data_IF_733826506450
#
_entry.id   IF_733826506450
#
_cell.length_a   1.000
_cell.length_b   1.000
_cell.length_c   1.000
_cell.angle_alpha   90.00
_cell.angle_beta   90.00
_cell.angle_gamma   90.00
#
_symmetry.space_group_name_H-M   'P 1'
#
loop_
_entity.id
_entity.type
_entity.pdbx_description
1 polymer ?
#
# COMPACT_ATOMS: atom_id res chain seq x y z
N UNK A 1 7.08 12.07 -23.34
CA UNK A 1 8.69 11.13 -23.77
C UNK A 1 8.38 11.51 -25.55
N UNK A 2 9.68 11.23 -25.87
CA UNK A 2 9.71 11.54 -27.73
C UNK A 2 10.09 10.16 -28.44
N UNK A 3 9.57 9.59 -29.26
CA UNK A 3 10.18 8.58 -30.02
C UNK A 3 8.68 7.85 -30.95
N UNK A 4 9.10 6.63 -31.62
CA UNK A 4 7.64 6.31 -32.29
C UNK A 4 6.34 5.87 -31.82
N UNK A 5 5.55 5.83 -32.23
CA UNK A 5 4.03 5.89 -31.52
C UNK A 5 4.13 4.32 -31.19
N UNK A 6 4.83 3.20 -31.16
CA UNK A 6 4.81 2.03 -30.99
C UNK A 6 5.40 1.99 -29.52
N UNK A 7 6.82 2.97 -29.23
CA UNK A 7 7.77 3.07 -27.86
C UNK A 7 6.62 3.88 -27.49
N UNK A 8 6.11 5.11 -27.97
CA UNK A 8 5.13 5.91 -26.96
C UNK A 8 3.82 4.82 -26.15
N UNK A 9 3.31 4.03 -27.05
CA UNK A 9 1.95 3.40 -26.55
C UNK A 9 2.73 1.92 -24.95
N UNK A 10 4.29 1.67 -25.45
CA UNK A 10 4.57 1.17 -24.51
C UNK A 10 4.75 1.61 -23.58
N UNK A 11 5.98 2.48 -23.38
CA UNK A 11 6.20 4.05 -21.99
C UNK A 11 4.88 4.09 -21.67
N UNK A 12 3.85 4.76 -22.18
CA UNK A 12 2.40 4.97 -21.22
C UNK A 12 1.95 3.03 -20.20
N UNK A 13 1.81 2.48 -21.19
CA UNK A 13 1.63 1.14 -20.35
C UNK A 13 2.55 0.76 -19.34
N UNK A 14 3.84 1.29 -19.28
CA UNK A 14 4.86 1.10 -18.31
C UNK A 14 4.63 2.20 -17.37
N UNK A 15 4.34 3.37 -17.23
CA UNK A 15 3.97 4.50 -16.37
C UNK A 15 2.50 3.98 -15.35
N UNK A 16 2.21 3.89 -16.41
CA UNK A 16 0.63 3.40 -15.86
C UNK A 16 0.61 2.71 -15.01
N UNK A 17 1.00 1.84 -14.79
CA UNK A 17 1.07 0.93 -14.51
C UNK A 17 2.20 0.21 -12.85
N UNK A 18 2.95 1.36 -13.15
CA UNK A 18 4.14 2.01 -11.67
C UNK A 18 3.49 2.98 -11.05
N UNK A 19 2.30 3.87 -11.54
CA UNK A 19 1.62 4.72 -10.75
C UNK A 19 0.47 3.94 -9.72
N UNK A 20 0.09 2.31 -10.24
CA UNK A 20 -0.84 1.36 -9.44
C UNK A 20 0.13 0.35 -9.06
N UNK A 21 1.25 0.96 -8.35
CA UNK A 21 1.78 -0.10 -7.53
C UNK A 21 2.46 -0.97 -8.25
N UNK A 22 2.64 -1.23 -9.38
CA UNK A 22 3.67 -2.25 -10.00
C UNK A 22 4.93 -1.65 -10.40
N UNK A 23 5.74 -2.34 -9.73
CA UNK A 23 7.47 -2.12 -9.77
C UNK A 23 7.74 -2.33 -11.25
N UNK A 24 8.61 -1.13 -11.93
CA UNK A 24 8.65 -1.13 -13.31
C UNK A 24 9.90 -2.26 -13.73
N UNK A 25 10.30 -2.61 -12.76
CA UNK A 25 11.53 -3.61 -13.35
C UNK A 25 10.82 -5.16 -13.49
N UNK A 26 9.27 -5.20 -13.65
CA UNK A 26 8.76 -6.53 -14.03
C UNK A 26 8.20 -6.39 -15.51
N UNK A 27 7.69 -4.21 -15.93
CA UNK A 27 7.73 -3.94 -17.20
C UNK A 27 8.47 -4.50 -18.00
N UNK A 28 9.60 -3.94 -17.67
CA UNK A 28 11.49 -4.18 -17.99
C UNK A 28 11.63 -5.43 -18.32
N UNK A 29 11.62 -6.44 -17.65
CA UNK A 29 11.61 -7.30 -17.90
C UNK A 29 11.14 -8.25 -19.30
N UNK A 30 9.53 -7.80 -18.64
CA UNK A 30 8.61 -8.15 -20.36
C UNK A 30 9.14 -7.89 -21.51
N UNK A 31 9.52 -6.43 -21.50
CA UNK A 31 10.11 -6.20 -22.65
C UNK A 31 11.02 -6.49 -23.08
N UNK A 32 12.34 -6.93 -22.35
CA UNK A 32 13.45 -7.40 -22.38
C UNK A 32 13.13 -9.30 -23.27
N UNK A 33 12.30 -10.22 -22.90
CA UNK A 33 11.50 -10.83 -23.24
C UNK A 33 10.96 -11.06 -24.82
N UNK A 34 10.40 -9.91 -24.40
CA UNK A 34 9.93 -9.98 -26.31
C UNK A 34 10.59 -9.49 -27.15
N UNK A 35 12.06 -8.77 -26.56
CA UNK A 35 12.82 -8.09 -27.59
C UNK A 35 13.42 -9.56 -28.51
N UNK A 36 14.08 -10.89 -27.23
CA UNK A 36 14.20 -11.53 -27.63
C UNK A 36 13.66 -12.72 -28.44
N UNK A 37 12.08 -12.67 -27.94
CA UNK A 37 10.80 -13.82 -28.77
C UNK A 37 10.86 -12.52 -30.24
N UNK A 38 10.92 -11.73 -30.64
CA UNK A 38 10.50 -10.96 -31.68
C UNK A 38 12.02 -11.40 -32.68
N UNK A 39 12.98 -11.94 -32.18
CA UNK A 39 14.15 -12.10 -32.84
C UNK A 39 13.97 -13.50 -33.98
N UNK A 40 13.26 -14.49 -33.16
CA UNK A 40 12.74 -15.66 -33.36
C UNK A 40 11.54 -16.22 -34.61
N UNK A 41 12.18 -16.27 -35.55
CA UNK A 41 11.41 -16.34 -36.81
C UNK A 41 9.64 -17.37 -36.80
N UNK A 42 9.99 -18.45 -36.02
CA UNK A 42 9.26 -19.79 -35.65
C UNK A 42 8.19 -19.18 -34.86
N UNK A 43 8.66 -18.03 -34.12
CA UNK A 43 7.30 -18.15 -32.75
C UNK A 43 6.56 -16.70 -33.32
N UNK A 44 6.63 -16.17 -34.20
CA UNK A 44 6.05 -14.76 -35.08
C UNK A 44 4.19 -15.38 -34.74
N UNK A 45 3.99 -15.80 -35.30
CA UNK A 45 2.82 -16.11 -35.03
C UNK A 45 2.11 -16.85 -34.18
N UNK A 46 3.05 -16.78 -32.80
CA UNK A 46 2.45 -17.96 -31.64
C UNK A 46 2.01 -16.54 -30.30
N UNK A 47 0.92 -17.10 -29.69
CA UNK A 47 1.25 -16.05 -28.34
C UNK A 47 2.31 -16.35 -27.25
N UNK A 48 2.36 -15.40 -27.35
CA UNK A 48 3.89 -15.41 -26.44
C UNK A 48 3.46 -14.88 -24.66
N UNK A 49 2.32 -15.72 -24.30
CA UNK A 49 2.08 -15.33 -23.22
C UNK A 49 2.68 -16.62 -22.31
N UNK A 50 3.05 -17.48 -22.65
CA UNK A 50 3.60 -18.39 -21.64
C UNK A 50 5.14 -17.82 -21.53
N UNK A 51 5.90 -17.68 -22.10
CA UNK A 51 7.11 -17.11 -22.34
C UNK A 51 7.20 -15.37 -20.98
N UNK A 52 5.94 -15.10 -21.36
CA UNK A 52 5.91 -13.86 -20.09
C UNK A 52 5.81 -14.10 -18.71
N UNK A 53 6.79 -13.63 -18.15
CA UNK A 53 6.31 -13.71 -16.15
C UNK A 53 4.83 -12.75 -15.92
N UNK A 54 4.46 -13.37 -15.13
CA UNK A 54 3.50 -13.10 -14.62
C UNK A 54 3.28 -13.16 -12.96
N UNK A 55 3.87 -11.93 -12.93
CA UNK A 55 3.95 -10.84 -11.17
C UNK A 55 2.83 -10.77 -10.67
N UNK A 56 1.83 -11.87 -10.28
CA UNK A 56 0.37 -11.67 -9.23
C UNK A 56 1.11 -11.52 -7.85
N UNK A 57 0.43 -10.20 -7.67
CA UNK A 57 0.77 -10.27 -5.73
C UNK A 57 0.61 -11.47 -5.43
N UNK A 58 1.40 -12.17 -4.67
CA UNK A 58 1.72 -13.80 -4.07
C UNK A 58 0.83 -12.65 -2.37
N UNK A 59 -0.03 -12.40 -2.23
CA UNK A 59 -1.32 -11.91 -0.79
C UNK A 59 -1.20 -13.31 -0.35
N UNK A 60 -0.33 -13.64 0.60
CA UNK A 60 -0.72 -14.83 1.70
C UNK A 60 -1.11 -14.48 2.48
N UNK A 61 -2.62 -15.41 2.90
CA UNK A 61 -2.70 -14.99 3.92
C UNK A 61 -2.25 -14.78 4.87
N UNK A 62 -2.52 -13.60 5.81
CA UNK A 62 -1.48 -13.73 7.40
C UNK A 62 -2.96 -13.97 8.29
N UNK A 63 -2.75 -14.84 9.34
CA UNK A 63 -3.48 -15.30 10.60
C UNK A 63 -4.19 -13.74 11.28
N UNK A 64 -5.27 -13.62 11.21
CA UNK A 64 -5.71 -12.46 12.39
C UNK A 64 -5.07 -12.87 13.56
N UNK A 65 -5.07 -11.65 14.09
CA UNK A 65 -5.12 -11.53 15.57
C UNK A 65 -5.62 -11.97 16.37
N UNK A 66 -5.74 -12.85 17.44
CA UNK A 66 -6.79 -13.54 18.67
C UNK A 66 -7.60 -12.15 19.30
N UNK A 67 -6.46 -11.72 19.41
CA UNK A 67 -7.17 -10.08 19.96
C UNK A 67 -7.19 -8.79 19.46
N UNK A 68 -8.34 -8.83 18.74
CA UNK A 68 -8.49 -7.12 18.03
C UNK A 68 -9.40 -6.40 19.64
N UNK A 69 -8.23 -5.51 19.30
CA UNK A 69 -9.10 -4.06 20.12
C UNK A 69 -10.09 -3.82 19.69
N UNK A 70 -11.34 -3.29 19.93
CA UNK A 70 -12.23 -2.87 19.95
C UNK A 70 -11.95 -1.11 19.54
N UNK A 71 -12.10 -0.83 18.36
CA UNK A 71 -11.98 0.78 18.32
C UNK A 71 -12.89 1.59 19.03
N UNK A 72 -12.85 2.52 19.95
CA UNK A 72 -13.13 3.64 20.53
C UNK A 72 -14.38 4.05 19.97
N UNK A 73 -15.66 4.07 19.77
CA UNK A 73 -16.19 5.51 19.51
C UNK A 73 -15.72 6.45 19.28
N UNK A 74 -16.26 7.57 18.24
CA UNK A 74 -15.81 8.51 17.93
C UNK A 74 -16.51 9.38 18.29
N UNK A 75 -16.26 10.49 19.91
CA UNK A 75 -16.20 11.38 20.36
C UNK A 75 -15.73 12.53 20.23
N UNK A 76 -16.66 13.39 19.18
CA UNK A 76 -15.76 15.16 19.19
C UNK A 76 -15.65 16.10 20.36
N UNK A 77 -15.93 15.74 21.54
CA UNK A 77 -15.44 16.15 22.66
C UNK A 77 -14.46 15.56 23.31
N UNK A 78 -13.48 15.97 23.71
CA UNK A 78 -12.35 15.64 24.47
C UNK A 78 -13.02 14.67 25.77
N UNK A 79 -11.98 13.83 26.26
CA UNK A 79 -11.84 13.54 28.00
C UNK A 79 -12.15 15.04 28.67
N UNK A 80 -12.49 14.77 30.02
CA UNK A 80 -12.29 15.52 30.67
C UNK A 80 -11.02 15.57 31.44
N UNK A 81 -9.78 16.77 31.44
CA UNK A 81 -8.62 16.64 32.44
C UNK A 81 -8.58 16.14 33.47
N UNK A 82 -7.78 15.02 33.76
CA UNK A 82 -7.77 14.56 35.32
C UNK A 82 -7.51 15.76 36.34
N UNK A 83 -8.24 15.31 37.47
CA UNK A 83 -7.79 16.81 38.06
C UNK A 83 -6.92 16.90 39.01
N UNK A 84 -6.50 18.07 39.88
CA UNK A 84 -5.07 17.93 40.62
C UNK A 84 -5.69 17.81 41.59
N UNK A 85 -4.11 17.64 42.45
CA UNK A 85 -4.20 17.03 44.28
C UNK A 85 -5.13 18.17 44.93
N UNK A 86 -4.71 19.31 44.59
CA UNK A 86 -5.57 20.39 45.06
C UNK A 86 -7.53 21.00 45.06
N UNK A 87 -7.76 20.27 43.74
CA UNK A 87 -8.71 19.97 43.43
C UNK A 87 -9.56 19.05 43.99
N UNK A 88 -8.79 17.73 44.18
CA UNK A 88 -9.19 16.60 44.95
C UNK A 88 -9.60 16.85 46.40
N UNK A 89 -8.66 17.58 46.70
CA UNK A 89 -8.74 18.20 48.54
C UNK A 89 -9.65 19.10 48.43
N UNK A 90 -9.81 20.11 47.86
CA UNK A 90 -11.17 20.91 47.48
C UNK A 90 -12.82 20.00 47.54
N UNK A 91 -12.55 19.05 46.59
CA UNK A 91 -13.83 18.34 46.94
C UNK A 91 -13.83 17.59 48.10
N UNK A 92 -12.67 17.25 48.69
CA UNK A 92 -13.18 15.82 49.43
C UNK A 92 -13.31 16.83 50.92
N UNK A 93 -13.23 18.29 51.32
CA UNK A 93 -12.94 19.27 52.06
C UNK A 93 -11.84 18.94 52.84
N UNK A 94 -11.12 18.27 52.77
CA UNK A 94 -9.72 17.78 53.82
C UNK A 94 -8.77 18.75 53.45
N UNK A 95 -8.97 19.62 52.66
CA UNK A 95 -8.03 21.50 51.96
C UNK A 95 -8.69 22.18 53.50
N UNK A 96 -9.67 22.48 53.95
CA UNK A 96 -9.96 22.61 54.99
C UNK A 96 -9.81 22.40 56.41
N UNK A 97 -9.28 21.49 56.30
CA UNK A 97 -9.11 20.68 57.50
C UNK A 97 -7.61 20.99 58.54
N UNK A 98 -6.50 21.29 57.49
CA UNK A 98 -5.63 21.05 57.90
C UNK A 98 -4.83 22.77 58.27
N UNK A 99 -5.58 23.41 58.19
CA UNK A 99 -5.78 25.27 59.23
C UNK A 99 -5.55 25.22 60.00
#
# INVERSE_FOLDING_TARGET
AMGSIHGLKQVRKVVEDCMRNIHPVYNIKILMIKRELAKDPELANENWERFLPKFARKTVARKKPVNVREKKSYTPFPPQQQPSKVDLQLESGEYFLDE
#
